data_IF_662804097860
#
_entry.id   IF_662804097860
#
_cell.length_a   1.000
_cell.length_b   1.000
_cell.length_c   1.000
_cell.angle_alpha   90.00
_cell.angle_beta   90.00
_cell.angle_gamma   90.00
#
_symmetry.space_group_name_H-M   'P 1'
#
loop_
_entity.id
_entity.type
_entity.pdbx_description
1 polymer ?
#
# COMPACT_ATOMS: atom_id res chain seq x y z
N UNK A 1 34.28 29.21 9.47
CA UNK A 1 34.14 29.29 8.02
C UNK A 1 33.13 29.16 7.39
N UNK A 2 32.60 30.41 7.17
CA UNK A 2 30.47 30.65 6.62
C UNK A 2 30.74 30.22 5.42
N UNK A 3 29.88 29.25 5.47
CA UNK A 3 29.84 28.47 3.43
C UNK A 3 28.63 29.54 2.84
N UNK A 4 29.21 30.74 2.06
CA UNK A 4 28.64 31.76 0.92
C UNK A 4 27.41 30.75 0.10
N UNK A 5 26.24 30.17 0.07
CA UNK A 5 25.71 29.63 -1.23
C UNK A 5 25.74 31.20 -1.72
N UNK A 6 26.05 30.64 -3.47
CA UNK A 6 26.14 31.82 -4.14
C UNK A 6 24.12 31.49 -5.13
N UNK A 7 23.60 32.38 -5.24
CA UNK A 7 22.14 32.51 -5.70
C UNK A 7 21.67 31.72 -6.97
N UNK A 8 23.19 31.41 -7.80
CA UNK A 8 23.15 30.47 -8.77
C UNK A 8 22.89 28.63 -8.62
N UNK A 9 23.45 28.39 -7.83
CA UNK A 9 23.46 27.21 -6.89
C UNK A 9 21.65 27.07 -6.71
N UNK A 10 20.95 27.72 -5.81
CA UNK A 10 19.79 27.66 -5.31
C UNK A 10 18.81 27.34 -6.97
N UNK A 11 19.28 28.67 -7.84
CA UNK A 11 18.25 28.35 -8.75
C UNK A 11 18.33 27.16 -9.79
N UNK A 12 19.31 26.10 -9.40
CA UNK A 12 19.62 24.89 -10.18
C UNK A 12 18.76 23.92 -9.59
N UNK A 13 18.96 23.93 -7.90
CA UNK A 13 18.54 23.34 -7.12
C UNK A 13 16.86 23.17 -7.20
N UNK A 14 16.20 24.47 -7.30
CA UNK A 14 15.23 25.15 -7.82
C UNK A 14 14.57 24.21 -9.15
N UNK A 15 15.40 23.94 -10.22
CA UNK A 15 15.11 23.97 -11.64
C UNK A 15 14.70 22.38 -11.09
N UNK A 16 15.58 21.06 -10.72
CA UNK A 16 15.80 20.03 -10.15
C UNK A 16 13.99 19.12 -9.68
N UNK A 17 13.47 20.23 -8.88
CA UNK A 17 12.48 20.18 -8.72
C UNK A 17 11.30 19.89 -9.36
N UNK A 18 11.83 20.18 -10.65
CA UNK A 18 10.35 20.67 -12.02
C UNK A 18 10.13 19.34 -12.20
N UNK A 19 10.92 18.52 -12.52
CA UNK A 19 10.61 17.22 -13.28
C UNK A 19 9.52 16.23 -12.03
N UNK A 20 10.09 16.20 -10.47
CA UNK A 20 9.49 15.79 -9.85
C UNK A 20 8.12 15.63 -9.58
N UNK A 21 7.87 17.15 -9.47
CA UNK A 21 6.61 17.70 -9.35
C UNK A 21 5.37 17.15 -10.96
N UNK A 22 5.84 17.09 -11.81
CA UNK A 22 4.97 16.38 -13.25
C UNK A 22 4.77 14.92 -12.54
N UNK A 23 5.77 14.32 -12.41
CA UNK A 23 6.32 12.78 -12.34
C UNK A 23 5.01 12.40 -10.99
N UNK A 24 5.01 13.16 -9.90
CA UNK A 24 4.06 13.44 -8.94
C UNK A 24 2.74 13.78 -9.04
N UNK A 25 2.09 14.52 -10.23
CA UNK A 25 1.05 14.91 -10.64
C UNK A 25 0.01 13.66 -11.33
N UNK A 26 1.38 12.75 -12.16
CA UNK A 26 0.85 11.39 -13.18
C UNK A 26 0.07 10.81 -12.07
N UNK A 27 1.19 10.43 -11.08
CA UNK A 27 0.91 9.37 -10.07
C UNK A 27 -0.07 9.41 -9.20
N UNK A 28 -0.53 9.97 -8.53
CA UNK A 28 -2.07 10.81 -8.20
C UNK A 28 -2.93 10.52 -9.32
N UNK A 29 -3.40 10.65 -10.55
CA UNK A 29 -4.17 10.73 -11.56
C UNK A 29 -4.38 9.72 -11.89
N UNK A 30 -3.25 8.89 -11.99
CA UNK A 30 -3.64 7.01 -12.87
C UNK A 30 -3.32 6.11 -11.66
N UNK A 31 -2.67 6.36 -10.51
CA UNK A 31 -2.63 5.11 -9.46
C UNK A 31 -3.69 5.23 -8.39
N UNK A 32 -4.21 6.27 -8.24
CA UNK A 32 -5.10 6.08 -7.21
C UNK A 32 -6.74 5.89 -7.65
N UNK A 33 -7.00 5.66 -9.44
CA UNK A 33 -8.46 5.27 -9.42
C UNK A 33 -8.53 4.40 -9.30
N UNK A 34 -9.58 3.78 -8.21
CA UNK A 34 -10.76 2.80 -8.10
C UNK A 34 -9.60 2.30 -6.92
N UNK A 35 -9.32 3.28 -6.43
CA UNK A 35 -8.53 2.71 -5.02
C UNK A 35 -9.45 3.57 -3.93
N UNK A 36 -9.58 3.52 -2.71
CA UNK A 36 -10.36 3.55 -1.64
C UNK A 36 -9.53 4.62 -0.27
N UNK A 37 -8.57 5.75 -1.49
CA UNK A 37 -7.37 6.03 -0.48
C UNK A 37 -7.91 8.01 -0.72
N UNK A 38 -8.38 8.05 0.23
CA UNK A 38 -9.32 9.45 0.45
C UNK A 38 -7.81 10.17 0.91
N UNK A 39 -6.99 9.67 1.58
CA UNK A 39 -5.98 10.44 1.63
C UNK A 39 -4.54 10.43 0.65
N UNK A 40 -4.65 9.78 -0.30
CA UNK A 40 -3.57 9.54 -1.53
C UNK A 40 -3.46 10.65 -2.31
N UNK A 41 -4.12 11.03 -2.74
CA UNK A 41 -3.96 12.04 -3.25
C UNK A 41 -4.01 13.62 -2.90
N UNK A 42 -4.49 13.91 -1.57
CA UNK A 42 -4.07 14.55 -0.37
C UNK A 42 -3.10 14.66 -0.23
N UNK A 43 -2.08 13.82 0.29
CA UNK A 43 -0.76 14.01 0.54
C UNK A 43 0.12 14.51 -0.40
N UNK A 44 -0.12 12.94 -1.83
CA UNK A 44 0.59 13.60 -2.86
C UNK A 44 0.34 15.15 -3.20
N UNK A 45 -0.72 15.93 -3.36
CA UNK A 45 -0.76 17.39 -3.58
C UNK A 45 0.32 17.75 -2.17
N UNK A 46 -0.27 17.37 -0.93
CA UNK A 46 0.79 18.51 -0.29
C UNK A 46 2.03 18.10 -0.44
N UNK A 47 2.98 16.95 -0.91
CA UNK A 47 4.21 16.66 -1.45
C UNK A 47 4.92 17.84 -2.32
N UNK A 48 4.03 17.70 -3.24
CA UNK A 48 3.55 18.86 -4.98
C UNK A 48 4.19 19.93 -4.26
N UNK A 49 3.01 20.35 -2.91
CA UNK A 49 2.66 21.45 -2.91
C UNK A 49 4.10 22.35 -2.29
N UNK A 50 4.52 21.03 -1.40
CA UNK A 50 5.91 21.82 -0.61
C UNK A 50 7.39 21.64 -1.42
N UNK A 51 7.10 20.87 -2.07
CA UNK A 51 8.27 20.90 -3.36
C UNK A 51 8.23 22.08 -4.14
N UNK A 52 7.40 22.31 -4.64
CA UNK A 52 6.74 23.97 -5.27
C UNK A 52 6.93 25.08 -4.57
N UNK A 53 6.83 25.11 -2.87
CA UNK A 53 6.99 25.99 -2.15
C UNK A 53 8.37 25.95 -2.03
N UNK A 54 9.14 24.95 -1.66
CA UNK A 54 11.11 24.85 -1.76
C UNK A 54 11.57 25.36 -2.69
N UNK A 55 10.94 25.42 -3.78
CA UNK A 55 11.25 25.83 -5.00
C UNK A 55 11.32 27.29 -5.05
N UNK A 56 10.47 27.70 -4.79
CA UNK A 56 10.02 29.34 -5.07
C UNK A 56 10.88 30.12 -3.95
N UNK A 57 11.71 29.28 -2.96
CA UNK A 57 12.41 29.70 -1.58
C UNK A 57 13.30 29.39 -1.68
N UNK A 58 13.94 28.75 -2.59
CA UNK A 58 14.74 28.31 -3.14
C UNK A 58 15.62 29.67 -4.75
N UNK A 59 14.75 29.74 -4.84
CA UNK A 59 15.01 30.90 -6.04
C UNK A 59 14.72 32.32 -5.93
N UNK A 60 14.13 32.89 -5.01
CA UNK A 60 14.09 33.86 -4.75
C UNK A 60 15.39 34.70 -4.37
N UNK A 61 16.42 35.19 -4.79
CA UNK A 61 17.44 35.54 -5.09
C UNK A 61 17.97 36.92 -4.61
N UNK A 62 16.66 37.79 -3.98
CA UNK A 62 16.73 38.81 -3.64
C UNK A 62 16.56 38.98 -1.83
N UNK A 63 16.52 38.32 -1.26
CA UNK A 63 16.55 37.94 0.16
C UNK A 63 17.93 36.89 0.49
N UNK A 64 18.94 37.43 1.47
CA UNK A 64 20.39 37.03 2.07
C UNK A 64 19.77 35.48 2.16
N UNK A 65 21.38 34.32 2.11
CA UNK A 65 21.40 32.70 1.77
C UNK A 65 21.37 31.95 2.76
N UNK A 66 21.51 32.31 4.36
CA UNK A 66 21.30 31.00 4.75
C UNK A 66 19.80 30.56 5.56
N UNK A 67 19.61 32.18 5.69
CA UNK A 67 17.64 31.43 6.48
C UNK A 67 16.64 30.51 5.41
N UNK A 68 16.65 30.80 4.17
CA UNK A 68 16.22 30.44 3.05
C UNK A 68 16.61 28.84 2.39
N UNK A 69 17.78 28.41 2.71
CA UNK A 69 18.10 26.97 2.89
C UNK A 69 17.07 25.78 4.18
N UNK A 70 17.09 27.10 5.16
CA UNK A 70 16.54 26.28 6.87
C UNK A 70 15.56 26.29 6.32
N UNK A 71 14.85 27.22 5.81
CA UNK A 71 13.20 27.12 5.52
C UNK A 71 12.92 26.38 4.27
N UNK A 72 13.47 26.17 3.54
CA UNK A 72 13.10 25.06 2.71
C UNK A 72 13.49 24.16 2.89
N UNK A 73 14.58 23.17 3.89
CA UNK A 73 14.77 21.99 4.28
C UNK A 73 13.83 22.00 5.89
N UNK A 74 13.04 22.72 6.26
CA UNK A 74 11.71 22.92 7.05
C UNK A 74 10.58 22.95 6.64
N UNK A 75 10.24 22.98 5.39
CA UNK A 75 9.14 22.98 4.13
C UNK A 75 9.18 21.32 3.74
N UNK A 76 10.17 20.97 3.35
CA UNK A 76 10.24 19.29 2.84
C UNK A 76 10.45 18.56 3.92
N UNK A 77 10.64 18.83 5.21
CA UNK A 77 10.70 18.09 6.28
C UNK A 77 9.52 17.94 6.82
N UNK A 78 8.53 19.07 6.62
CA UNK A 78 7.20 18.81 7.14
C UNK A 78 6.35 18.45 6.17
N UNK A 79 6.84 18.03 5.10
CA UNK A 79 6.61 17.25 3.60
C UNK A 79 6.84 15.80 4.06
N UNK A 80 7.90 15.40 4.55
CA UNK A 80 8.36 13.93 4.98
C UNK A 80 7.72 13.56 6.20
N UNK A 81 7.00 14.09 7.16
CA UNK A 81 6.44 14.00 8.02
C UNK A 81 5.03 13.91 7.64
N UNK A 82 4.38 14.42 7.11
CA UNK A 82 2.91 14.24 6.57
C UNK A 82 2.85 13.06 5.51
N UNK A 83 4.23 12.40 4.72
CA UNK A 83 4.39 11.09 4.23
C UNK A 83 4.60 10.47 4.82
N UNK A 84 5.43 9.94 6.27
CA UNK A 84 5.67 8.87 6.67
C UNK A 84 4.14 8.73 7.85
N UNK A 85 3.12 9.91 8.00
CA UNK A 85 2.11 9.69 8.91
C UNK A 85 0.99 8.85 7.28
N UNK A 86 1.20 9.26 6.56
CA UNK A 86 0.35 8.73 5.84
C UNK A 86 0.76 7.20 5.50
N UNK A 87 2.17 6.76 5.07
CA UNK A 87 2.36 5.81 4.93
C UNK A 87 2.11 4.82 6.02
N UNK A 88 2.03 4.97 7.09
CA UNK A 88 1.44 4.57 8.46
C UNK A 88 -0.16 4.34 8.26
N UNK A 89 -0.54 5.41 7.87
CA UNK A 89 -2.15 5.26 7.72
C UNK A 89 -2.46 4.37 6.26
N UNK A 90 -2.11 4.35 5.51
CA UNK A 90 -2.20 3.47 4.26
C UNK A 90 -2.04 1.90 4.24
N UNK A 91 -1.48 1.51 5.41
CA UNK A 91 -1.30 0.12 5.54
C UNK A 91 -2.90 -0.11 6.75
N UNK A 92 -2.78 0.68 7.22
CA UNK A 92 -4.28 0.77 8.43
C UNK A 92 -5.56 0.20 7.26
N UNK A 93 -5.39 1.74 6.16
CA UNK A 93 -6.66 1.92 5.75
C UNK A 93 -6.81 0.80 4.94
N UNK A 94 -5.68 -0.13 4.04
CA UNK A 94 -5.60 -1.19 3.39
C UNK A 94 -6.03 -2.33 4.03
N UNK A 95 -5.84 -3.09 5.27
CA UNK A 95 -5.96 -3.31 6.00
C UNK A 95 -7.83 -3.66 6.54
N UNK A 96 -8.68 -2.21 6.88
CA UNK A 96 -9.50 -2.35 7.01
C UNK A 96 -10.42 -3.00 5.73
N UNK A 97 -9.90 -2.10 5.32
CA UNK A 97 -10.56 -2.18 3.69
C UNK A 97 -10.85 -3.55 3.00
N UNK A 98 -9.80 -4.70 3.22
CA UNK A 98 -9.76 -5.73 2.77
C UNK A 98 -10.50 -6.71 4.01
N UNK A 99 -10.89 -6.20 5.33
CA UNK A 99 -11.33 -6.67 6.39
C UNK A 99 -12.97 -6.55 6.11
N UNK A 100 -13.32 -5.26 5.66
CA UNK A 100 -14.63 -4.56 5.21
C UNK A 100 -15.24 -5.80 4.30
N UNK A 101 -14.40 -5.50 2.90
CA UNK A 101 -14.56 -6.57 1.71
C UNK A 101 -14.44 -8.28 2.27
N UNK A 102 -13.97 -8.85 3.36
CA UNK A 102 -13.54 -10.20 3.87
C UNK A 102 -15.29 -10.22 4.20
N UNK A 103 -15.78 -9.31 5.28
CA UNK A 103 -16.96 -9.70 5.94
C UNK A 103 -18.23 -9.49 5.26
N UNK A 104 -18.27 -8.32 3.95
CA UNK A 104 -19.35 -8.19 3.15
C UNK A 104 -19.76 -9.72 2.10
N UNK A 105 -18.45 -11.03 1.96
CA UNK A 105 -18.27 -11.59 1.28
C UNK A 105 -18.15 -13.01 2.10
N UNK A 106 -17.74 -12.96 3.32
CA UNK A 106 -17.76 -14.15 3.62
C UNK A 106 -19.08 -13.99 4.94
N UNK A 107 -19.83 -15.22 4.67
CA UNK A 107 -21.11 -15.07 5.53
C UNK A 107 -21.54 -16.41 5.63
N UNK A 108 -20.48 -16.58 7.28
CA UNK A 108 -20.93 -18.06 8.12
C UNK A 108 -22.45 -18.28 8.33
N UNK A 109 -22.89 -19.50 7.37
CA UNK A 109 -24.04 -19.79 7.31
C UNK A 109 -24.57 -20.28 9.09
N UNK A 110 -25.83 -19.58 8.92
CA UNK A 110 -26.98 -19.94 10.24
C UNK A 110 -27.83 -20.91 9.97
N UNK A 111 -28.83 -21.16 11.07
CA UNK A 111 -29.77 -21.97 11.20
C UNK A 111 -29.35 -23.57 10.64
N UNK A 112 -30.87 -23.71 10.27
CA UNK A 112 -30.72 -25.64 9.58
C UNK A 112 -29.52 -25.76 8.70
N UNK A 113 -29.62 -24.82 7.76
CA UNK A 113 -28.49 -25.13 6.38
C UNK A 113 -27.44 -25.03 6.97
N UNK A 114 -26.94 -24.56 8.27
CA UNK A 114 -25.47 -24.29 8.58
C UNK A 114 -25.06 -25.49 9.46
N UNK A 115 -26.40 -26.72 10.19
CA UNK A 115 -26.29 -28.11 10.55
C UNK A 115 -26.16 -28.71 9.80
N UNK A 116 -26.76 -28.92 8.44
CA UNK A 116 -26.74 -29.38 7.66
C UNK A 116 -25.44 -29.50 6.83
N UNK A 117 -24.78 -28.12 6.91
CA UNK A 117 -23.11 -28.31 5.73
C UNK A 117 -22.45 -28.21 6.61
N UNK A 118 -22.71 -28.61 8.03
CA UNK A 118 -21.47 -28.97 9.36
C UNK A 118 -21.42 -30.92 9.11
N UNK A 119 -22.61 -31.32 9.05
CA UNK A 119 -22.72 -32.62 9.10
C UNK A 119 -22.22 -33.45 7.95
N UNK A 120 -22.95 -32.44 6.63
CA UNK A 120 -21.88 -33.25 5.43
C UNK A 120 -19.96 -32.60 5.52
N UNK A 121 -19.75 -31.63 5.91
CA UNK A 121 -18.40 -31.48 6.22
C UNK A 121 -18.07 -32.42 7.33
N UNK A 122 -18.04 -32.79 7.96
CA UNK A 122 -18.29 -33.40 9.02
C UNK A 122 -17.91 -34.98 8.12
N UNK A 123 -18.83 -35.45 7.36
CA UNK A 123 -18.05 -36.59 6.86
C UNK A 123 -16.94 -36.54 5.54
N UNK A 124 -16.81 -35.43 5.09
CA UNK A 124 -16.51 -35.05 4.20
C UNK A 124 -15.01 -35.04 5.22
N UNK A 125 -14.87 -34.46 5.82
CA UNK A 125 -13.48 -35.00 7.25
C UNK A 125 -13.26 -35.89 7.73
N UNK A 126 -13.89 -36.87 8.12
CA UNK A 126 -13.35 -38.05 8.40
C UNK A 126 -13.03 -39.03 7.61
N UNK A 127 -12.88 -38.66 6.17
CA UNK A 127 -13.00 -39.67 5.31
C UNK A 127 -10.88 -39.74 5.20
N UNK A 128 -10.21 -40.98 5.13
CA UNK A 128 -9.38 -41.06 5.49
C UNK A 128 -8.53 -41.58 3.83
N UNK A 129 -9.37 -41.58 2.85
CA UNK A 129 -8.74 -41.87 1.60
C UNK A 129 -8.58 -40.26 0.92
N UNK A 130 -8.83 -39.74 1.74
CA UNK A 130 -8.89 -37.74 1.34
C UNK A 130 -7.60 -37.51 1.84
N UNK A 131 -6.70 -36.73 1.25
CA UNK A 131 -5.78 -35.58 2.17
C UNK A 131 -6.56 -34.46 2.30
N UNK A 132 -6.11 -34.17 3.85
CA UNK A 132 -6.86 -32.78 4.50
C UNK A 132 -6.74 -31.48 3.34
N UNK A 133 -5.75 -31.09 2.42
CA UNK A 133 -5.69 -29.91 0.81
C UNK A 133 -6.80 -30.84 0.39
N UNK A 134 -7.30 -32.25 -0.15
CA UNK A 134 -8.54 -32.20 -0.94
C UNK A 134 -9.43 -32.21 -0.35
N UNK A 135 -9.84 -32.04 0.80
CA UNK A 135 -11.13 -32.11 1.98
C UNK A 135 -11.66 -30.52 1.57
N UNK A 136 -10.57 -29.68 2.02
CA UNK A 136 -10.49 -28.38 1.73
C UNK A 136 -10.83 -28.08 0.52
N UNK A 137 -10.09 -28.28 -0.47
CA UNK A 137 -10.59 -28.28 -1.75
C UNK A 137 -11.72 -28.54 -2.18
N UNK A 138 -12.75 -29.63 -1.80
CA UNK A 138 -13.85 -30.26 -2.10
C UNK A 138 -14.98 -29.35 -1.45
N UNK A 139 -14.54 -28.96 -0.45
CA UNK A 139 -15.59 -27.98 0.51
C UNK A 139 -15.94 -26.98 -0.30
N UNK A 140 -14.81 -26.02 -1.01
CA UNK A 140 -14.55 -25.20 -1.52
C UNK A 140 -15.48 -25.41 -2.49
N UNK A 141 -15.24 -26.21 -3.37
CA UNK A 141 -15.38 -26.49 -5.21
C UNK A 141 -17.00 -26.99 -4.71
N UNK A 142 -17.76 -27.81 -3.56
CA UNK A 142 -19.45 -28.12 -3.22
C UNK A 142 -20.49 -26.50 -3.12
N UNK A 143 -19.62 -25.42 -3.20
CA UNK A 143 -20.50 -23.91 -3.04
C UNK A 143 -20.76 -23.72 -1.93
N UNK A 144 -21.98 -22.79 -1.71
CA UNK A 144 -22.90 -22.58 -0.85
C UNK A 144 -22.71 -22.74 0.91
N UNK A 145 -23.38 -23.16 1.59
CA UNK A 145 -23.00 -23.09 3.16
C UNK A 145 -21.44 -23.82 2.96
N UNK A 146 -21.63 -24.85 2.52
CA UNK A 146 -19.91 -25.65 2.45
C UNK A 146 -18.57 -24.94 2.10
N UNK A 147 -18.76 -24.29 1.70
CA UNK A 147 -18.05 -23.27 1.28
C UNK A 147 -17.27 -22.20 2.29
N UNK A 148 -18.42 -21.82 2.61
CA UNK A 148 -18.23 -21.00 3.95
C UNK A 148 -17.66 -21.71 4.70
N UNK A 149 -18.05 -22.51 5.11
CA UNK A 149 -17.64 -23.55 6.48
C UNK A 149 -16.12 -23.92 6.32
N UNK A 150 -15.78 -24.39 4.85
CA UNK A 150 -14.31 -24.51 4.54
C UNK A 150 -13.75 -23.27 4.78
N UNK A 151 -14.02 -22.24 4.97
CA UNK A 151 -13.31 -20.66 5.83
C UNK A 151 -13.08 -20.89 6.74
N UNK A 152 -14.22 -21.30 7.81
CA UNK A 152 -14.27 -20.78 9.31
C UNK A 152 -12.98 -21.58 9.97
N UNK A 153 -13.26 -20.47 11.05
CA UNK A 153 -12.15 -21.50 12.31
C UNK A 153 -12.75 -22.16 13.10
N UNK A 154 -13.50 -22.72 12.75
CA UNK A 154 -14.21 -24.01 13.34
C UNK A 154 -13.12 -25.62 12.23
N UNK A 155 -13.47 -24.87 11.30
CA UNK A 155 -13.04 -26.18 10.11
C UNK A 155 -11.17 -26.49 10.76
N UNK A 156 -10.84 -25.91 11.04
CA UNK A 156 -9.19 -25.04 10.91
C UNK A 156 -9.09 -26.09 12.62
N UNK A 157 -9.98 -25.73 13.38
CA UNK A 157 -10.02 -26.47 14.64
C UNK A 157 -10.02 -27.78 14.85
N UNK A 158 -11.08 -28.43 13.98
CA UNK A 158 -10.99 -29.58 13.42
C UNK A 158 -10.43 -30.51 12.71
N UNK A 159 -9.81 -29.47 11.63
CA UNK A 159 -8.56 -30.04 11.12
C UNK A 159 -7.22 -30.18 11.85
N UNK A 160 -7.04 -29.59 12.95
CA UNK A 160 -5.75 -29.34 13.24
C UNK A 160 -5.32 -30.79 14.15
N UNK A 161 -6.33 -31.45 14.21
CA UNK A 161 -6.16 -32.70 15.17
C UNK A 161 -5.65 -33.24 14.02
N UNK A 162 -5.53 -33.48 12.40
CA UNK A 162 -5.08 -34.83 11.19
C UNK A 162 -3.65 -33.55 11.45
N UNK A 163 -3.86 -32.75 11.07
CA UNK A 163 -2.45 -31.53 10.25
C UNK A 163 -2.05 -30.52 11.19
N UNK A 164 -1.02 -29.90 11.32
CA UNK A 164 -0.48 -29.12 12.12
C UNK A 164 -0.79 -28.14 11.09
N UNK A 165 -0.68 -28.02 9.48
CA UNK A 165 -0.65 -27.14 8.65
C UNK A 165 -2.35 -26.45 8.30
N UNK A 166 -2.98 -26.86 9.45
CA UNK A 166 -4.75 -26.39 9.00
C UNK A 166 -5.03 -24.93 8.71
N UNK A 167 -4.02 -24.36 9.30
CA UNK A 167 -4.15 -22.71 9.25
C UNK A 167 -3.65 -22.01 7.77
N UNK A 168 -2.57 -22.70 7.19
CA UNK A 168 -2.16 -22.90 5.68
C UNK A 168 -3.01 -23.35 4.62
N UNK A 169 -4.18 -24.50 5.14
CA UNK A 169 -4.68 -24.68 4.49
C UNK A 169 -6.08 -23.86 4.14
N UNK A 170 -6.42 -23.69 5.28
CA UNK A 170 -7.85 -22.80 5.76
C UNK A 170 -7.35 -21.44 4.65
N UNK A 171 -6.10 -20.94 4.55
CA UNK A 171 -5.58 -19.46 4.01
C UNK A 171 -5.62 -19.75 2.20
N UNK A 172 -5.30 -21.14 2.14
CA UNK A 172 -5.45 -21.40 0.66
C UNK A 172 -7.32 -21.00 0.00
N UNK A 173 -7.79 -22.20 0.63
CA UNK A 173 -9.02 -22.81 0.58
C UNK A 173 -10.06 -21.03 0.20
N UNK A 174 -9.47 -19.97 1.25
CA UNK A 174 -9.35 -18.71 1.31
C UNK A 174 -9.99 -17.77 -0.01
N UNK A 175 -8.54 -18.14 -0.46
CA UNK A 175 -8.09 -17.37 -2.16
C UNK A 175 -8.95 -18.58 -2.97
N UNK A 176 -9.11 -19.63 -2.87
CA UNK A 176 -9.72 -20.39 -4.07
C UNK A 176 -10.96 -19.93 -4.14
N UNK A 177 -11.67 -20.00 -3.20
CA UNK A 177 -13.44 -19.51 -2.86
C UNK A 177 -13.30 -18.00 -3.23
N UNK A 178 -12.31 -16.85 -3.44
CA UNK A 178 -12.61 -15.60 -3.53
C UNK A 178 -12.48 -15.54 -4.85
N UNK A 179 -11.04 -16.43 -5.66
CA UNK A 179 -11.65 -16.34 -7.39
C UNK A 179 -12.18 -17.35 -8.24
N UNK A 180 -12.73 -17.98 -7.28
CA UNK A 180 -14.23 -18.44 -7.84
C UNK A 180 -15.33 -17.78 -7.81
N UNK A 181 -15.79 -16.86 -7.08
CA UNK A 181 -16.26 -16.05 -6.30
C UNK A 181 -16.33 -14.48 -7.97
N UNK A 182 -14.87 -14.47 -7.64
CA UNK A 182 -14.49 -13.21 -8.71
C UNK A 182 -15.01 -14.06 -10.12
N UNK A 183 -14.75 -15.21 -11.05
CA UNK A 183 -14.77 -15.65 -11.74
C UNK A 183 -16.60 -15.83 -12.21
N UNK A 184 -17.02 -15.99 -10.59
CA UNK A 184 -18.94 -15.74 -10.88
C UNK A 184 -19.67 -15.14 -11.20
N UNK A 185 -18.72 -14.01 -11.33
CA UNK A 185 -19.20 -11.98 -11.32
C UNK A 185 -19.63 -11.30 -10.12
N UNK A 186 -19.09 -12.01 -8.83
CA UNK A 186 -19.06 -11.45 -7.66
C UNK A 186 -17.88 -10.44 -7.71
N UNK A 187 -18.43 -8.81 -7.69
CA UNK A 187 -17.63 -7.62 -7.50
C UNK A 187 -16.92 -7.24 -6.42
N UNK A 188 -17.49 -8.02 -5.16
CA UNK A 188 -16.92 -7.80 -3.58
C UNK A 188 -15.69 -8.75 -3.73
N UNK A 189 -15.72 -10.14 -4.09
CA UNK A 189 -14.45 -10.36 -4.79
C UNK A 189 -13.29 -10.76 -5.45
N UNK A 190 -13.88 -9.63 -6.86
CA UNK A 190 -13.65 -8.82 -7.77
C UNK A 190 -12.07 -7.89 -7.13
N UNK A 191 -12.81 -7.18 -6.26
CA UNK A 191 -12.43 -5.99 -5.32
C UNK A 191 -10.77 -6.55 -4.24
N UNK A 192 -11.36 -7.65 -3.64
CA UNK A 192 -10.79 -8.35 -2.98
C UNK A 192 -9.32 -8.77 -3.31
N UNK A 193 -9.68 -9.61 -4.64
CA UNK A 193 -8.68 -10.02 -5.22
C UNK A 193 -7.85 -9.04 -5.99
N UNK A 194 -8.14 -7.75 -6.24
CA UNK A 194 -7.58 -6.45 -7.23
C UNK A 194 -6.66 -5.69 -6.11
N UNK A 195 -6.90 -5.41 -4.92
CA UNK A 195 -6.87 -4.74 -4.13
C UNK A 195 -5.34 -4.59 -3.50
N UNK A 196 -4.95 -5.63 -2.64
CA UNK A 196 -3.82 -6.04 -2.86
C UNK A 196 -2.51 -5.29 -4.19
N UNK A 197 -2.61 -5.54 -5.04
CA UNK A 197 -2.10 -5.39 -6.17
C UNK A 197 -2.20 -3.48 -6.13
N UNK A 198 -3.36 -3.06 -6.49
CA UNK A 198 -3.18 -1.62 -6.52
C UNK A 198 -3.45 -0.81 -4.99
N UNK A 199 -2.99 -1.06 -3.88
CA UNK A 199 -2.00 -0.54 -2.78
C UNK A 199 -0.73 -0.76 -2.69
N UNK A 200 -0.10 -1.53 -3.39
CA UNK A 200 1.18 -1.92 -3.59
C UNK A 200 1.73 -0.86 -4.37
N UNK A 201 0.88 -0.99 -6.20
CA UNK A 201 1.31 0.22 -6.51
C UNK A 201 1.20 1.91 -6.31
N UNK A 202 0.00 2.13 -5.51
CA UNK A 202 0.05 2.93 -4.69
C UNK A 202 1.51 3.18 -3.85
N UNK A 203 1.61 2.56 -2.81
CA UNK A 203 2.69 2.52 -2.08
C UNK A 203 4.07 2.92 -2.56
N UNK A 204 4.57 1.96 -3.91
CA UNK A 204 5.51 2.11 -4.67
C UNK A 204 5.35 3.15 -5.32
N UNK A 205 4.66 3.81 -6.02
CA UNK A 205 4.69 4.88 -6.91
C UNK A 205 4.88 6.39 -5.92
N UNK A 206 4.14 6.15 -4.71
CA UNK A 206 4.26 7.18 -3.24
C UNK A 206 5.78 7.69 -2.72
N UNK A 207 6.47 6.03 -2.64
CA UNK A 207 7.67 5.97 -2.39
C UNK A 207 8.44 6.30 -2.91
N UNK A 208 8.39 6.22 -4.56
CA UNK A 208 9.48 6.68 -4.97
C UNK A 208 9.01 8.44 -5.32
N UNK A 209 8.03 9.13 -5.66
CA UNK A 209 7.77 10.42 -4.91
C UNK A 209 8.72 11.10 -3.85
N UNK A 210 8.27 10.28 -2.66
CA UNK A 210 8.86 11.22 -1.31
C UNK A 210 10.83 10.98 -1.70
N UNK A 211 11.36 9.94 -2.43
CA UNK A 211 12.57 9.80 -2.75
C UNK A 211 13.24 11.01 -3.87
N UNK A 212 12.23 11.19 -4.76
CA UNK A 212 12.36 11.91 -5.64
C UNK A 212 12.65 13.79 -5.14
N UNK A 213 11.88 14.13 -3.97
CA UNK A 213 11.54 14.91 -3.82
C UNK A 213 12.62 15.47 -2.50
N UNK A 214 13.36 14.31 -1.49
CA UNK A 214 14.41 14.01 -0.58
C UNK A 214 15.64 13.98 -1.03
N UNK A 215 15.96 13.17 -2.45
CA UNK A 215 16.87 12.87 -3.29
C UNK A 215 17.60 13.97 -3.19
N UNK A 216 16.78 14.75 -4.61
CA UNK A 216 17.26 15.66 -5.40
C UNK A 216 18.06 16.95 -4.41
N UNK A 217 17.99 17.30 -3.22
CA UNK A 217 18.23 18.19 -2.57
C UNK A 217 19.57 17.34 -1.73
N UNK A 218 19.59 16.42 -1.69
CA UNK A 218 20.89 15.79 -0.88
C UNK A 218 22.14 15.55 -1.78
N UNK A 219 21.55 14.82 -3.34
CA UNK A 219 22.64 14.88 -4.09
C UNK A 219 23.13 16.00 -5.33
N UNK A 220 22.86 17.03 -5.49
CA UNK A 220 22.55 18.42 -5.39
C UNK A 220 23.70 19.21 -4.80
N UNK A 221 23.45 18.76 -3.24
CA UNK A 221 24.25 19.39 -2.49
C UNK A 221 25.40 19.00 -2.49
N UNK A 222 25.72 17.13 -2.34
CA UNK A 222 26.93 16.47 -2.44
C UNK A 222 27.63 16.65 -3.15
N UNK A 223 26.85 17.00 -4.61
CA UNK A 223 27.63 17.13 -6.22
C UNK A 223 28.39 18.58 -6.04
N UNK A 224 27.67 19.67 -5.30
CA UNK A 224 28.54 20.78 -5.13
C UNK A 224 29.44 21.24 -4.27
N UNK A 225 29.02 20.53 -2.88
CA UNK A 225 30.37 19.47 -1.69
C UNK A 225 31.45 20.01 -2.63
N UNK A 226 31.50 18.67 -3.19
CA UNK A 226 32.43 18.04 -4.38
C UNK A 226 32.96 19.18 -5.07
N UNK A 227 32.40 19.61 -5.71
CA UNK A 227 32.80 20.72 -6.58
C UNK A 227 33.66 21.68 -6.22
N UNK A 228 33.66 22.26 -4.56
CA UNK A 228 33.92 23.18 -4.12
C UNK A 228 35.36 22.43 -3.41
N UNK A 229 35.08 21.71 -2.83
CA UNK A 229 36.45 20.36 -2.70
C UNK A 229 37.34 20.97 -4.08
N UNK A 230 36.85 20.15 -4.69
CA UNK A 230 37.67 19.81 -5.69
C UNK A 230 38.47 21.68 -6.72
N UNK A 231 38.04 22.42 -6.32
CA UNK A 231 37.65 23.72 -7.00
C UNK A 231 38.78 24.61 -5.86
N UNK A 232 39.12 24.38 -5.02
CA UNK A 232 40.19 25.23 -4.00
C UNK A 232 41.01 24.04 -3.41
N UNK A 233 41.00 22.68 -3.68
CA UNK A 233 42.37 21.86 -3.74
C UNK A 233 43.06 21.67 -4.83
#
# INVERSE_FOLDING_TARGET
MSITFRPEDLLKEANELSPVITAARRVVDEQSKGVDSDGAPGIASKLINAAIEAQRTLADVRKYPAGRRAEADEILLTAERAYSDWKGSIDVVETVYLADLRVAIFKAPTGTEALIARSDAEQVLRRNDLSLNDVFRTLVAAGGALSQLALSPWLELVATGRNADAKALRIAAEAAFIQREANNGNETARKLQAAPTAYAKLRAAMAKLAAECTGVNRSAFAERALSWGSANA
#
